data_IF_263213376650
#
_entry.id   IF_263213376650
#
_cell.length_a   1.000
_cell.length_b   1.000
_cell.length_c   1.000
_cell.angle_alpha   90.00
_cell.angle_beta   90.00
_cell.angle_gamma   90.00
#
_symmetry.space_group_name_H-M   'P 1'
#
loop_
_entity.id
_entity.type
_entity.pdbx_description
1 polymer ?
#
# COMPACT_ATOMS: atom_id res chain seq x y z
N UNK A 1 -17.17 -35.73 41.79
CA UNK A 1 -16.39 -35.72 43.07
C UNK A 1 -15.16 -36.52 42.46
N UNK A 2 -14.06 -35.96 42.27
CA UNK A 2 -12.22 -36.39 42.24
C UNK A 2 -11.45 -35.07 42.76
N UNK A 3 -11.01 -35.49 43.74
CA UNK A 3 -10.16 -34.76 44.10
C UNK A 3 -8.41 -34.59 43.94
N UNK A 4 -7.82 -33.91 44.26
CA UNK A 4 -6.45 -34.00 44.50
C UNK A 4 -5.32 -33.81 42.69
N UNK A 5 -4.00 -32.86 42.63
CA UNK A 5 -3.22 -32.63 43.94
C UNK A 5 -2.74 -31.21 43.16
N UNK A 6 -2.55 -29.88 43.79
CA UNK A 6 -1.62 -29.42 43.30
C UNK A 6 -0.18 -29.34 43.08
N UNK A 7 0.54 -28.45 42.59
CA UNK A 7 1.66 -27.29 43.17
C UNK A 7 2.22 -26.47 41.92
N UNK A 8 2.44 -25.44 42.76
CA UNK A 8 2.71 -23.80 42.69
C UNK A 8 4.87 -24.46 42.11
N UNK A 9 4.87 -23.74 40.62
CA UNK A 9 6.40 -23.65 40.38
C UNK A 9 6.65 -22.29 39.75
N UNK A 10 7.33 -21.67 41.00
CA UNK A 10 8.26 -20.54 40.64
C UNK A 10 9.26 -20.09 39.25
N UNK A 11 8.85 -18.83 38.84
CA UNK A 11 9.89 -18.62 37.18
C UNK A 11 11.51 -19.22 36.93
N UNK A 12 11.50 -19.05 35.83
CA UNK A 12 12.76 -18.60 35.52
C UNK A 12 12.49 -18.15 34.51
N UNK A 13 12.90 -16.04 34.05
CA UNK A 13 12.09 -15.90 32.71
C UNK A 13 12.80 -16.49 31.33
N UNK A 14 12.25 -16.36 30.42
CA UNK A 14 12.57 -16.32 28.94
C UNK A 14 11.62 -15.94 27.99
N UNK A 15 11.88 -14.45 27.66
CA UNK A 15 11.31 -13.61 26.68
C UNK A 15 12.11 -14.46 25.47
N UNK A 16 11.64 -14.70 24.12
CA UNK A 16 11.15 -14.00 23.27
C UNK A 16 9.72 -13.85 23.01
N UNK A 17 9.22 -12.56 22.51
CA UNK A 17 8.71 -12.27 21.23
C UNK A 17 8.77 -12.75 20.26
N UNK A 18 8.07 -14.20 19.97
CA UNK A 18 8.23 -15.06 18.64
C UNK A 18 7.69 -16.40 18.96
N UNK A 19 6.25 -16.31 18.91
CA UNK A 19 5.29 -17.68 18.89
C UNK A 19 4.00 -17.65 17.58
N UNK A 20 4.71 -17.90 16.99
CA UNK A 20 3.98 -18.28 15.95
C UNK A 20 2.47 -19.22 16.57
N UNK A 21 1.60 -18.95 16.03
CA UNK A 21 0.25 -20.23 15.97
C UNK A 21 -0.01 -21.36 15.60
N UNK A 22 0.67 -21.98 16.79
CA UNK A 22 0.84 -23.57 16.04
C UNK A 22 -0.89 -24.04 16.18
N UNK A 23 -1.12 -24.14 14.92
CA UNK A 23 -2.65 -24.16 14.22
C UNK A 23 -2.84 -25.96 14.12
N UNK A 24 -3.64 -26.21 15.93
CA UNK A 24 -4.04 -27.33 16.15
C UNK A 24 -4.91 -27.84 14.98
N UNK A 25 -4.93 -28.91 13.89
CA UNK A 25 -5.33 -29.48 12.96
C UNK A 25 -6.43 -30.49 13.96
N UNK A 26 -7.65 -30.10 14.25
CA UNK A 26 -9.03 -30.96 14.56
C UNK A 26 -9.29 -31.80 13.67
N UNK A 27 -8.93 -32.99 13.16
CA UNK A 27 -9.76 -34.06 12.91
C UNK A 27 -11.08 -33.63 12.10
N UNK A 28 -11.31 -33.66 10.35
CA UNK A 28 -12.55 -33.51 10.24
C UNK A 28 -12.91 -34.89 10.18
N UNK A 29 -14.13 -34.78 10.91
CA UNK A 29 -15.23 -36.18 11.31
C UNK A 29 -15.96 -35.95 10.07
N UNK A 30 -16.19 -36.97 9.12
CA UNK A 30 -17.22 -37.39 8.46
C UNK A 30 -18.86 -37.40 8.51
N UNK A 31 -19.36 -36.16 7.56
CA UNK A 31 -20.63 -35.71 7.59
C UNK A 31 -21.07 -34.99 6.36
N UNK A 32 -21.66 -36.26 6.08
CA UNK A 32 -22.03 -36.46 4.72
C UNK A 32 -23.20 -35.53 4.06
N UNK A 33 -22.88 -35.26 2.31
CA UNK A 33 -23.33 -34.81 1.32
C UNK A 33 -24.30 -34.73 1.32
N UNK A 34 -25.39 -33.52 1.01
CA UNK A 34 -26.74 -33.40 0.75
C UNK A 34 -27.94 -32.60 1.63
N UNK A 35 -28.06 -31.89 0.76
CA UNK A 35 -29.53 -31.43 1.47
C UNK A 35 -29.87 -29.54 2.01
N UNK A 36 -29.65 -28.51 1.87
CA UNK A 36 -30.52 -27.83 1.92
C UNK A 36 -29.07 -26.59 2.78
N UNK A 37 -28.24 -25.83 2.23
CA UNK A 37 -26.92 -24.86 2.98
C UNK A 37 -28.02 -23.87 2.60
N UNK A 38 -29.25 -23.55 3.44
CA UNK A 38 -29.75 -22.28 3.35
C UNK A 38 -28.56 -21.08 3.77
N UNK A 39 -28.32 -20.18 3.13
CA UNK A 39 -26.96 -18.89 3.27
C UNK A 39 -27.23 -18.79 5.07
N UNK A 40 -26.78 -19.84 5.88
CA UNK A 40 -26.31 -19.04 7.05
C UNK A 40 -25.84 -18.48 7.48
N UNK A 41 -26.29 -17.04 8.27
CA UNK A 41 -25.30 -15.74 8.07
C UNK A 41 -23.74 -15.81 9.17
N UNK A 42 -23.07 -17.00 9.08
CA UNK A 42 -21.97 -16.86 9.67
C UNK A 42 -20.44 -16.73 8.96
N UNK A 43 -20.64 -16.92 7.47
CA UNK A 43 -19.63 -16.34 6.93
C UNK A 43 -19.82 -14.85 6.47
N UNK A 44 -19.65 -14.11 7.86
CA UNK A 44 -19.36 -12.35 7.54
C UNK A 44 -17.71 -12.50 6.91
N UNK A 45 -17.45 -12.60 5.71
CA UNK A 45 -15.72 -12.25 5.37
C UNK A 45 -15.66 -10.86 5.96
N UNK A 46 -14.28 -11.59 6.90
CA UNK A 46 -13.80 -10.52 7.92
C UNK A 46 -12.81 -9.28 7.33
N UNK A 47 -13.45 -9.20 5.98
CA UNK A 47 -13.54 -7.96 5.69
C UNK A 47 -14.31 -7.17 5.03
N UNK A 48 -15.41 -6.46 5.41
CA UNK A 48 -16.10 -6.13 4.72
C UNK A 48 -15.64 -4.33 4.25
N UNK A 49 -14.86 -4.36 3.12
CA UNK A 49 -15.00 -3.34 2.28
C UNK A 49 -15.98 -2.03 2.27
N UNK A 50 -15.32 -1.21 3.36
CA UNK A 50 -16.66 0.23 3.23
C UNK A 50 -16.09 0.79 2.09
N UNK A 51 -17.76 0.78 1.01
CA UNK A 51 -17.59 1.54 -0.47
C UNK A 51 -17.41 3.08 0.40
N UNK A 52 -16.31 3.85 -0.27
CA UNK A 52 -16.19 5.38 0.07
C UNK A 52 -16.69 5.79 -0.99
N UNK A 53 -18.17 6.43 -1.28
CA UNK A 53 -18.65 7.35 -2.18
C UNK A 53 -17.89 8.37 -2.40
N UNK A 54 -17.54 8.82 -3.16
CA UNK A 54 -16.52 10.39 -3.48
C UNK A 54 -17.83 11.27 -4.33
N UNK A 55 -18.08 12.33 -3.08
CA UNK A 55 -19.20 13.27 -3.37
C UNK A 55 -18.85 14.46 -4.47
N UNK A 56 -17.18 14.55 -4.70
CA UNK A 56 -16.76 15.43 -5.40
C UNK A 56 -15.34 15.40 -5.79
N UNK A 57 -14.83 15.22 -7.34
CA UNK A 57 -14.10 14.83 -8.30
C UNK A 57 -13.28 15.26 -7.89
N UNK A 58 -12.42 16.21 -6.78
CA UNK A 58 -11.36 17.10 -7.00
C UNK A 58 -10.30 15.75 -6.45
N UNK A 59 -8.65 16.19 -6.92
CA UNK A 59 -7.71 15.20 -6.26
C UNK A 59 -7.51 15.26 -5.12
N UNK A 60 -7.37 16.12 -4.15
CA UNK A 60 -7.72 16.31 -3.00
C UNK A 60 -8.56 15.18 -2.03
N UNK A 61 -10.05 14.95 -2.99
CA UNK A 61 -10.84 14.43 -2.44
C UNK A 61 -10.55 12.92 -3.05
N UNK A 62 -10.01 12.68 -3.55
CA UNK A 62 -9.52 11.37 -3.88
C UNK A 62 -8.58 10.76 -3.13
N UNK A 63 -7.72 11.17 -1.88
CA UNK A 63 -6.79 10.44 -1.51
C UNK A 63 -7.33 9.00 -0.82
N UNK A 64 -6.58 7.82 -0.88
CA UNK A 64 -6.89 6.43 -0.80
C UNK A 64 -5.31 5.78 0.33
N UNK A 65 -5.65 5.02 1.17
CA UNK A 65 -4.85 4.41 1.99
C UNK A 65 -4.39 5.03 3.31
N UNK A 66 -3.88 4.76 3.94
CA UNK A 66 -3.45 5.00 5.23
C UNK A 66 -1.98 6.22 5.29
N UNK A 67 -1.56 6.33 3.62
CA UNK A 67 -0.34 6.69 3.83
C UNK A 67 0.52 6.04 3.28
N UNK A 68 1.93 6.42 2.95
CA UNK A 68 2.94 6.17 2.40
C UNK A 68 3.25 5.58 0.86
N UNK A 69 4.14 4.91 0.35
CA UNK A 69 4.98 4.76 -1.16
C UNK A 69 3.81 4.22 -1.79
N UNK A 70 2.57 3.62 -1.47
CA UNK A 70 1.76 3.02 -2.37
C UNK A 70 0.23 3.57 -2.15
N UNK A 71 0.29 4.49 -1.29
CA UNK A 71 -0.40 5.39 -1.40
C UNK A 71 -1.34 5.92 -2.21
N UNK A 72 -2.57 7.07 -1.91
CA UNK A 72 -2.47 7.95 -3.08
C UNK A 72 -2.87 9.22 -1.91
N UNK A 73 -2.02 10.21 -1.99
CA UNK A 73 -2.21 11.49 -1.11
C UNK A 73 -2.83 12.34 -1.68
N UNK A 74 -3.55 12.42 -2.93
CA UNK A 74 -4.69 13.23 -3.46
C UNK A 74 -3.25 14.52 -4.20
N UNK A 75 -2.11 14.54 -4.45
CA UNK A 75 -1.14 15.32 -4.80
C UNK A 75 -0.84 14.68 -6.22
N UNK A 76 -0.74 15.42 -7.33
CA UNK A 76 -0.45 15.37 -8.49
C UNK A 76 1.07 16.82 -8.50
N UNK A 77 1.69 16.09 -8.57
CA UNK A 77 3.06 17.47 -9.20
C UNK A 77 4.10 17.02 -9.81
N UNK A 78 4.43 18.26 -10.58
CA UNK A 78 5.12 18.18 -12.06
C UNK A 78 6.35 18.86 -11.41
N UNK A 79 7.66 18.01 -11.62
CA UNK A 79 9.18 18.25 -11.25
C UNK A 79 9.90 19.18 -12.16
N UNK A 80 10.07 19.93 -12.60
CA UNK A 80 11.14 20.22 -13.00
C UNK A 80 12.74 20.37 -12.99
N UNK A 81 13.75 20.17 -13.53
CA UNK A 81 14.95 19.70 -12.86
C UNK A 81 14.70 18.14 -12.28
N UNK A 82 14.38 17.52 -12.17
CA UNK A 82 14.57 15.87 -11.77
C UNK A 82 15.44 15.06 -11.54
N UNK A 83 16.38 15.61 -12.59
CA UNK A 83 17.69 14.71 -13.10
C UNK A 83 18.72 15.43 -12.39
N UNK A 84 18.57 16.42 -11.81
CA UNK A 84 19.22 17.37 -10.96
C UNK A 84 20.34 16.99 -9.83
N UNK A 85 20.81 18.08 -8.74
CA UNK A 85 21.42 17.04 -7.76
C UNK A 85 19.94 17.82 -6.10
N UNK A 86 18.95 18.25 -5.99
CA UNK A 86 18.27 18.54 -5.40
C UNK A 86 17.03 17.48 -6.35
N UNK A 87 16.81 17.73 -7.22
CA UNK A 87 15.71 16.84 -7.94
C UNK A 87 15.38 16.00 -7.36
N UNK A 88 16.37 14.89 -7.23
CA UNK A 88 16.21 13.10 -7.07
C UNK A 88 15.93 13.33 -5.43
N UNK A 89 16.20 14.08 -4.52
CA UNK A 89 15.93 14.20 -3.39
C UNK A 89 14.50 14.51 -3.18
N UNK A 90 14.11 16.04 -3.66
CA UNK A 90 12.68 16.08 -3.89
C UNK A 90 11.38 14.70 -4.36
N UNK A 91 12.14 13.92 -5.19
CA UNK A 91 10.93 12.80 -5.92
C UNK A 91 11.15 12.23 -5.12
N UNK A 92 12.39 11.69 -4.33
CA UNK A 92 12.34 10.48 -3.23
C UNK A 92 11.23 11.12 -2.35
N UNK A 93 11.38 11.84 -1.62
CA UNK A 93 10.35 12.72 -0.71
C UNK A 93 9.01 12.04 -1.04
N UNK A 94 8.75 13.09 -2.33
CA UNK A 94 7.37 12.72 -2.57
C UNK A 94 6.70 11.25 -3.13
N UNK A 95 7.43 10.73 -3.72
CA UNK A 95 7.09 9.11 -3.91
C UNK A 95 7.37 8.62 -2.37
N UNK A 96 7.80 8.28 -1.48
CA UNK A 96 7.51 8.09 -0.15
C UNK A 96 5.94 8.34 0.70
N UNK A 97 5.67 9.51 -0.12
CA UNK A 97 4.44 10.38 0.45
C UNK A 97 3.29 9.73 -0.28
N UNK A 98 3.63 8.92 -1.28
CA UNK A 98 2.57 8.34 -2.52
C UNK A 98 1.99 9.88 -3.14
N UNK A 99 2.69 10.56 -3.57
CA UNK A 99 2.03 11.56 -4.47
C UNK A 99 2.42 11.51 -6.09
N UNK A 100 1.22 11.62 -6.79
CA UNK A 100 1.43 11.24 -8.71
C UNK A 100 2.60 12.40 -8.73
N UNK A 101 3.92 11.63 -9.52
CA UNK A 101 4.98 12.65 -10.19
C UNK A 101 4.87 12.56 -11.45
N UNK A 102 5.06 14.03 -12.29
CA UNK A 102 5.27 14.17 -13.95
C UNK A 102 6.50 14.54 -13.61
N UNK A 103 7.29 14.18 -14.40
CA UNK A 103 8.86 14.55 -14.66
C UNK A 103 9.20 14.74 -15.79
N UNK A 104 9.31 15.72 -16.26
CA UNK A 104 9.19 16.32 -17.43
C UNK A 104 11.00 16.32 -17.88
N UNK A 105 11.68 15.69 -18.47
CA UNK A 105 13.34 15.78 -18.91
C UNK A 105 13.27 16.22 -20.54
N UNK A 106 14.50 16.72 -20.59
CA UNK A 106 15.07 16.99 -21.72
C UNK A 106 16.46 16.14 -22.18
N UNK A 107 16.60 15.66 -23.43
CA UNK A 107 17.83 14.82 -24.19
C UNK A 107 17.02 13.42 -23.82
N UNK A 108 18.26 12.25 -23.18
CA UNK A 108 17.95 11.12 -22.86
C UNK A 108 17.61 10.54 -21.57
N UNK A 109 16.60 9.90 -21.80
CA UNK A 109 15.88 8.99 -20.61
C UNK A 109 17.08 8.33 -19.23
N UNK A 110 18.07 8.13 -19.74
CA UNK A 110 19.09 7.61 -18.59
C UNK A 110 19.25 8.66 -17.75
N UNK A 111 19.19 9.87 -17.49
CA UNK A 111 19.31 11.10 -16.95
C UNK A 111 18.45 10.40 -15.49
N UNK A 112 17.92 9.98 -15.86
CA UNK A 112 15.94 10.01 -15.36
C UNK A 112 15.62 8.50 -14.87
N UNK A 113 16.30 7.46 -15.53
CA UNK A 113 16.38 6.28 -15.19
C UNK A 113 16.58 6.10 -13.64
N UNK A 114 17.01 6.25 -12.53
CA UNK A 114 16.97 6.34 -11.17
C UNK A 114 15.69 6.79 -10.83
N UNK A 115 15.27 7.68 -11.27
CA UNK A 115 13.69 8.25 -9.98
C UNK A 115 12.73 7.19 -10.87
N UNK A 116 12.81 6.24 -11.68
CA UNK A 116 11.73 5.34 -11.54
C UNK A 116 11.20 4.21 -10.77
N UNK A 117 12.79 3.86 -9.75
CA UNK A 117 12.53 3.27 -8.18
C UNK A 117 11.69 4.08 -7.26
N UNK A 118 11.75 5.72 -7.37
CA UNK A 118 11.19 6.53 -6.17
C UNK A 118 10.38 6.44 -5.83
N UNK A 119 8.66 5.95 -6.56
CA UNK A 119 7.73 5.84 -6.77
C UNK A 119 7.58 4.47 -7.07
N UNK A 120 6.06 3.75 -6.41
CA UNK A 120 5.51 2.94 -6.89
C UNK A 120 4.52 3.01 -8.43
N UNK A 121 4.15 1.66 -8.86
CA UNK A 121 4.07 1.56 -10.34
C UNK A 121 3.06 2.28 -10.53
N UNK A 122 2.68 3.13 -11.48
CA UNK A 122 1.99 3.87 -12.27
C UNK A 122 2.32 5.29 -11.45
N UNK A 123 2.95 5.60 -10.64
CA UNK A 123 3.25 6.43 -9.56
C UNK A 123 3.88 8.07 -10.51
N UNK A 124 5.00 7.56 -10.73
CA UNK A 124 6.15 8.24 -11.76
C UNK A 124 5.98 8.38 -13.65
N UNK A 125 5.66 9.34 -13.99
CA UNK A 125 5.15 9.54 -15.39
C UNK A 125 6.15 10.43 -15.92
N UNK A 126 7.13 9.85 -16.66
CA UNK A 126 8.43 10.58 -17.56
C UNK A 126 8.10 11.17 -18.92
N UNK A 127 8.10 12.62 -19.21
CA UNK A 127 7.42 13.31 -20.41
C UNK A 127 8.62 14.14 -20.75
N UNK A 128 9.35 13.89 -22.15
CA UNK A 128 10.32 14.87 -22.89
C UNK A 128 9.62 15.59 -23.07
N UNK A 129 10.45 16.88 -23.07
CA UNK A 129 9.92 18.61 -23.00
C UNK A 129 10.62 19.12 -23.47
N UNK A 130 10.79 20.59 -24.80
CA UNK A 130 11.37 21.75 -24.90
C UNK A 130 10.78 22.74 -24.52
N UNK A 131 12.15 23.91 -24.10
CA UNK A 131 12.25 25.02 -23.82
C UNK A 131 11.40 26.26 -24.60
N UNK A 132 11.94 25.42 -25.80
CA UNK A 132 11.01 26.74 -26.89
C UNK A 132 9.84 26.21 -27.46
N UNK A 133 9.49 24.98 -26.92
CA UNK A 133 7.84 24.67 -27.62
C UNK A 133 6.34 25.11 -26.19
N UNK A 134 5.78 26.62 -26.25
CA UNK A 134 4.78 26.10 -25.40
C UNK A 134 4.02 24.83 -25.75
N UNK A 135 3.61 24.14 -26.41
CA UNK A 135 2.80 23.03 -26.31
C UNK A 135 3.44 22.21 -25.74
N UNK A 136 4.25 22.08 -25.44
CA UNK A 136 5.09 20.70 -24.51
C UNK A 136 5.42 21.14 -22.88
N UNK A 137 4.84 22.14 -22.65
CA UNK A 137 4.58 22.66 -21.43
C UNK A 137 3.39 23.18 -20.82
N UNK A 138 1.89 23.00 -22.04
CA UNK A 138 0.87 23.11 -21.77
C UNK A 138 0.36 21.76 -21.05
N UNK A 139 1.32 20.72 -21.86
CA UNK A 139 0.80 18.92 -22.09
C UNK A 139 1.36 18.55 -20.63
N UNK A 140 2.06 19.54 -19.34
CA UNK A 140 2.29 18.53 -18.36
C UNK A 140 1.33 18.89 -16.90
#
# INVERSE_FOLDING_TARGET
MLRCLGKSLHHPGRNPFFTLPTFQMSSFKDGKCGENLTWDEKIKPSYQMKPVYIKKTTTAAMKRGTGGRSSFSGIVATVFGASGFLGRYVVNRLGKIGTQLILPYRGDFDEMRRLKLSGDLGQVLFLPYNLKDEDSFAKQ
#
